data_IF_767423804656
#
_entry.id   IF_767423804656
#
_cell.length_a   1.000
_cell.length_b   1.000
_cell.length_c   1.000
_cell.angle_alpha   90.00
_cell.angle_beta   90.00
_cell.angle_gamma   90.00
#
_symmetry.space_group_name_H-M   'P 1'
#
loop_
_entity.id
_entity.type
_entity.pdbx_description
1 polymer ?
#
# COMPACT_ATOMS: atom_id res chain seq x y z
N UNK A 1 60.22 7.88 3.94
CA UNK A 1 59.00 7.62 4.50
C UNK A 1 58.44 8.94 3.50
N UNK A 2 57.25 8.66 2.79
CA UNK A 2 56.55 9.21 2.12
C UNK A 2 55.06 9.30 1.93
N UNK A 3 55.01 10.20 2.92
CA UNK A 3 53.35 10.31 3.22
C UNK A 3 52.29 10.69 2.24
N UNK A 4 51.85 9.36 1.86
CA UNK A 4 50.79 9.79 0.85
C UNK A 4 49.73 10.37 1.63
N UNK A 5 49.47 11.90 1.28
CA UNK A 5 48.12 12.51 1.95
C UNK A 5 47.06 11.79 0.93
N UNK A 6 45.73 11.44 1.50
CA UNK A 6 44.62 11.26 0.96
C UNK A 6 44.16 11.99 0.09
N UNK A 7 43.73 12.21 -1.39
CA UNK A 7 43.50 13.88 -1.48
C UNK A 7 41.86 13.72 -1.02
N UNK A 8 41.56 15.16 -0.80
CA UNK A 8 40.14 15.79 0.42
C UNK A 8 39.58 15.24 -0.59
N UNK A 9 38.16 14.30 -0.51
CA UNK A 9 37.43 13.96 -1.31
C UNK A 9 36.29 14.59 -1.42
N UNK A 10 36.49 15.87 -0.21
CA UNK A 10 35.48 17.02 -0.41
C UNK A 10 35.60 17.84 -1.08
N UNK A 11 36.42 17.96 -2.08
CA UNK A 11 36.11 18.98 -2.52
C UNK A 11 36.22 18.58 -4.29
N UNK A 12 35.77 17.53 -4.44
CA UNK A 12 35.79 16.75 -5.54
C UNK A 12 34.14 17.02 -5.66
N UNK A 13 33.83 17.25 -7.31
CA UNK A 13 32.62 17.58 -7.73
C UNK A 13 32.07 18.38 -6.97
N UNK A 14 32.52 19.62 -6.65
CA UNK A 14 32.04 20.74 -5.90
C UNK A 14 30.72 20.92 -6.59
N UNK A 15 30.63 21.46 -8.04
CA UNK A 15 29.34 22.09 -8.93
C UNK A 15 28.05 21.01 -8.60
N UNK A 16 28.29 19.52 -8.50
CA UNK A 16 27.57 18.48 -8.53
C UNK A 16 26.67 18.52 -7.05
N UNK A 17 28.12 18.97 -5.88
CA UNK A 17 27.30 18.94 -4.40
C UNK A 17 26.29 20.67 -4.39
N UNK A 18 27.05 21.63 -4.83
CA UNK A 18 26.11 22.76 -4.83
C UNK A 18 24.35 22.31 -5.62
N UNK A 19 24.63 21.87 -6.56
CA UNK A 19 23.63 21.17 -7.23
C UNK A 19 22.07 20.53 -6.67
N UNK A 20 22.74 19.34 -5.87
CA UNK A 20 22.43 19.09 -5.02
C UNK A 20 21.48 19.11 -3.57
N UNK A 21 22.30 20.41 -3.28
CA UNK A 21 22.00 21.01 -1.84
C UNK A 21 20.21 21.36 -1.81
N UNK A 22 19.56 21.54 -2.50
CA UNK A 22 18.02 21.48 -2.81
C UNK A 22 17.46 20.98 -2.17
N UNK A 23 17.87 19.85 -2.72
CA UNK A 23 16.98 18.41 -2.66
C UNK A 23 17.27 17.78 -1.39
N UNK A 24 19.21 17.74 -0.96
CA UNK A 24 19.17 17.24 0.46
C UNK A 24 18.65 18.30 1.30
N UNK A 25 18.72 19.41 1.65
CA UNK A 25 17.99 20.34 2.40
C UNK A 25 16.25 20.04 2.82
N UNK A 26 15.76 19.95 1.75
CA UNK A 26 14.49 19.67 1.53
C UNK A 26 14.26 18.17 2.51
N UNK A 27 15.49 16.85 2.09
CA UNK A 27 14.91 15.78 2.52
C UNK A 27 15.03 15.85 3.85
N UNK A 28 15.73 16.52 4.18
CA UNK A 28 16.60 16.49 5.69
C UNK A 28 15.90 17.74 6.55
N UNK A 29 15.61 18.50 5.92
CA UNK A 29 14.71 20.00 6.88
C UNK A 29 13.19 19.05 7.06
N UNK A 30 12.32 18.97 5.84
CA UNK A 30 10.85 19.02 5.76
C UNK A 30 10.81 17.32 5.92
N UNK A 31 11.39 16.31 4.97
CA UNK A 31 10.76 15.19 5.60
C UNK A 31 11.58 14.31 6.96
N UNK A 32 12.49 14.72 7.15
CA UNK A 32 13.31 13.55 8.08
C UNK A 32 12.64 14.64 9.84
N UNK A 33 13.18 16.11 9.57
CA UNK A 33 12.41 17.25 10.56
C UNK A 33 11.47 17.04 10.92
N UNK A 34 10.39 17.68 9.80
CA UNK A 34 9.04 17.20 10.39
C UNK A 34 8.29 15.67 10.78
N UNK A 35 8.89 14.32 10.67
CA UNK A 35 8.96 13.20 11.07
C UNK A 35 9.55 13.42 12.46
N UNK A 36 10.42 13.84 12.96
CA UNK A 36 10.98 13.44 14.00
C UNK A 36 10.48 14.72 14.87
N UNK A 37 10.16 15.78 14.72
CA UNK A 37 8.94 16.71 14.71
C UNK A 37 7.75 15.77 15.79
N UNK A 38 6.77 15.23 14.39
CA UNK A 38 5.99 14.77 15.14
C UNK A 38 5.92 13.54 15.76
N UNK A 39 7.17 12.89 16.04
CA UNK A 39 7.28 12.03 17.17
C UNK A 39 7.92 12.46 18.21
N UNK A 40 8.52 13.17 18.65
CA UNK A 40 8.80 14.24 19.49
C UNK A 40 7.41 14.99 20.56
N UNK A 41 6.35 15.22 19.68
CA UNK A 41 5.42 15.64 19.93
C UNK A 41 4.00 14.64 20.71
N UNK A 42 4.22 13.54 19.74
CA UNK A 42 3.52 12.20 20.05
C UNK A 42 3.52 11.78 21.72
N UNK A 43 4.84 12.00 22.25
CA UNK A 43 4.82 12.31 24.01
C UNK A 43 4.75 13.05 24.55
N UNK A 44 3.82 14.83 23.82
CA UNK A 44 3.82 15.24 24.61
C UNK A 44 2.19 15.83 24.77
N UNK A 45 1.76 16.61 26.17
CA UNK A 45 0.34 16.82 26.38
C UNK A 45 -0.16 17.99 24.93
N UNK A 46 0.06 17.89 23.99
CA UNK A 46 -0.05 18.72 22.97
C UNK A 46 -2.09 18.41 23.08
N UNK A 47 -2.67 19.56 22.69
CA UNK A 47 -4.16 19.50 22.76
C UNK A 47 -4.54 20.12 21.43
N UNK A 48 -4.90 21.14 21.32
CA UNK A 48 -5.26 22.03 20.30
C UNK A 48 -4.20 22.69 19.83
N UNK A 49 -2.95 23.19 20.19
CA UNK A 49 -2.07 23.48 19.78
C UNK A 49 -0.69 22.86 20.75
N UNK A 50 0.43 22.73 19.84
CA UNK A 50 1.67 21.85 20.30
C UNK A 50 2.10 22.57 21.64
N UNK A 51 2.53 21.23 22.06
CA UNK A 51 2.99 21.77 23.59
C UNK A 51 3.63 20.99 24.09
N UNK A 52 5.24 21.48 24.50
CA UNK A 52 6.05 20.76 25.12
C UNK A 52 6.32 20.13 25.87
N UNK A 53 5.27 19.95 26.87
CA UNK A 53 4.67 19.03 28.47
C UNK A 53 4.77 17.42 27.87
N UNK A 54 5.95 17.37 28.25
CA UNK A 54 6.64 15.42 28.11
C UNK A 54 5.68 15.01 29.11
N UNK A 55 4.76 13.88 28.33
CA UNK A 55 4.13 12.83 29.57
C UNK A 55 4.07 11.48 28.92
N UNK A 56 5.28 11.61 28.40
CA UNK A 56 6.06 9.58 28.19
C UNK A 56 5.02 9.25 27.17
N UNK A 57 4.76 8.27 27.72
CA UNK A 57 3.63 7.21 26.83
C UNK A 57 2.08 7.31 27.21
N UNK A 58 1.73 8.43 28.09
CA UNK A 58 0.38 8.64 28.02
C UNK A 58 -0.65 8.52 27.00
N UNK A 59 0.00 9.17 25.74
CA UNK A 59 -1.00 8.90 24.68
C UNK A 59 -0.72 7.75 23.71
N UNK A 60 0.05 6.91 24.19
CA UNK A 60 -0.34 5.27 23.74
C UNK A 60 -0.79 4.50 24.57
N UNK A 61 -0.86 4.62 25.61
CA UNK A 61 -1.60 4.42 26.59
C UNK A 61 -3.36 4.29 26.02
N UNK A 62 -3.79 5.79 26.03
CA UNK A 62 -4.86 6.19 25.66
C UNK A 62 -5.48 5.63 24.15
N UNK A 63 -4.24 5.65 23.15
CA UNK A 63 -4.82 5.35 22.28
C UNK A 63 -5.05 3.71 21.91
N UNK A 64 -4.61 2.86 22.86
CA UNK A 64 -4.74 1.46 22.61
C UNK A 64 -5.87 0.66 23.43
N UNK A 65 -6.07 1.76 24.45
CA UNK A 65 -7.79 1.38 25.05
C UNK A 65 -8.60 2.28 24.44
N UNK A 66 -8.18 2.49 23.58
CA UNK A 66 -9.55 3.62 22.21
C UNK A 66 -10.02 2.24 21.95
N UNK A 67 -11.28 2.01 21.54
CA UNK A 67 -12.18 0.64 20.74
C UNK A 67 -11.96 1.07 19.69
N UNK A 68 -11.96 2.72 19.03
CA UNK A 68 -12.21 2.88 17.67
C UNK A 68 -10.95 3.02 17.13
N UNK A 69 -10.19 3.00 18.16
CA UNK A 69 -8.29 2.84 17.29
C UNK A 69 -8.54 1.53 16.58
N UNK A 70 -8.78 0.53 18.28
CA UNK A 70 -8.50 -1.24 17.69
C UNK A 70 -9.25 -1.48 16.44
N UNK A 71 -10.85 -1.11 16.54
CA UNK A 71 -11.43 -1.09 15.05
C UNK A 71 -10.76 -0.71 14.06
N UNK A 72 -10.20 0.34 13.92
CA UNK A 72 -9.07 0.46 12.74
C UNK A 72 -8.23 -0.27 12.16
N UNK A 73 -7.62 -0.13 13.30
CA UNK A 73 -5.82 -1.35 13.42
C UNK A 73 -6.39 -2.69 12.61
N UNK A 74 -7.53 -3.13 13.38
CA UNK A 74 -8.25 -4.36 12.66
C UNK A 74 -8.69 -4.53 11.52
N UNK A 75 -9.71 -2.94 10.42
CA UNK A 75 -9.65 -2.57 9.81
C UNK A 75 -8.85 -2.92 8.74
N UNK A 76 -7.68 -2.20 9.02
CA UNK A 76 -6.72 -1.88 8.49
C UNK A 76 -6.03 -3.89 8.11
N UNK A 77 -5.65 -4.15 9.03
CA UNK A 77 -5.13 -5.60 8.70
C UNK A 77 -6.00 -6.47 8.12
N UNK A 78 -7.63 -6.46 7.84
CA UNK A 78 -8.59 -6.68 6.98
C UNK A 78 -8.45 -6.52 5.60
N UNK A 79 -8.28 -5.15 5.69
CA UNK A 79 -8.33 -4.69 4.28
C UNK A 79 -6.91 -4.90 3.58
N UNK A 80 -5.98 -5.14 4.69
CA UNK A 80 -4.57 -5.11 4.28
C UNK A 80 -3.81 -6.17 3.86
N UNK A 81 -4.72 -7.61 4.51
CA UNK A 81 -4.36 -9.08 4.11
C UNK A 81 -5.30 -9.66 2.90
N UNK A 82 -6.95 -9.37 2.94
CA UNK A 82 -7.28 -9.42 1.53
C UNK A 82 -6.59 -8.71 0.35
N UNK A 83 -6.12 -7.51 0.66
CA UNK A 83 -5.44 -6.61 -1.12
C UNK A 83 -4.52 -7.10 -1.13
N UNK A 84 -3.37 -7.78 -0.34
CA UNK A 84 -2.05 -8.43 -0.79
C UNK A 84 -2.26 -9.66 -1.28
N UNK A 85 -3.07 -10.87 -0.39
CA UNK A 85 -2.84 -11.99 -0.44
C UNK A 85 -3.69 -12.10 -2.18
N UNK A 86 -5.07 -11.10 -2.40
CA UNK A 86 -5.79 -11.60 -3.93
C UNK A 86 -5.42 -10.82 -4.72
N UNK A 87 -4.58 -9.71 -4.37
CA UNK A 87 -3.75 -8.60 -5.70
C UNK A 87 -2.93 -9.25 -6.00
N UNK A 88 -1.97 -10.33 -5.25
CA UNK A 88 -0.81 -10.83 -5.41
C UNK A 88 -0.76 -11.90 -6.52
N UNK A 89 -2.35 -12.93 -5.97
CA UNK A 89 -2.96 -14.28 -6.88
C UNK A 89 -2.93 -13.58 -7.81
N UNK A 90 -3.92 -12.80 -8.34
CA UNK A 90 -4.69 -12.29 -9.49
C UNK A 90 -3.73 -11.73 -10.08
N UNK A 91 -3.07 -10.84 -9.25
CA UNK A 91 -2.05 -10.53 -10.34
C UNK A 91 -1.29 -10.83 -11.49
N UNK A 92 -0.72 -12.34 -10.43
CA UNK A 92 0.37 -13.45 -10.85
C UNK A 92 -0.67 -14.15 -12.31
N UNK A 93 -1.69 -14.52 -11.86
CA UNK A 93 -1.99 -15.54 -12.44
C UNK A 93 -2.75 -14.59 -14.18
N UNK A 94 -2.79 -13.10 -13.90
CA UNK A 94 -3.64 -11.96 -15.42
C UNK A 94 -1.53 -11.99 -15.82
N UNK A 95 -0.87 -12.08 -14.83
CA UNK A 95 0.83 -11.86 -15.37
C UNK A 95 1.09 -13.01 -16.45
N UNK A 96 0.83 -14.41 -15.97
CA UNK A 96 0.96 -15.32 -16.59
C UNK A 96 0.38 -15.86 -17.74
N UNK A 97 -1.14 -15.73 -17.56
CA UNK A 97 -1.79 -15.52 -19.26
C UNK A 97 -1.53 -14.60 -20.27
N UNK A 98 -0.84 -13.16 -19.84
CA UNK A 98 -0.74 -12.10 -20.34
C UNK A 98 0.78 -12.72 -21.41
N UNK A 99 2.04 -13.51 -20.74
CA UNK A 99 3.38 -13.66 -20.64
C UNK A 99 3.41 -14.79 -22.01
N UNK A 100 1.95 -15.34 -22.36
CA UNK A 100 1.98 -16.37 -23.71
C UNK A 100 1.82 -15.58 -24.88
N UNK A 101 2.27 -14.45 -24.98
CA UNK A 101 2.32 -13.71 -26.38
C UNK A 101 1.08 -13.66 -26.92
N UNK A 102 0.10 -13.58 -25.91
CA UNK A 102 -1.55 -13.13 -26.76
C UNK A 102 -1.19 -11.83 -27.91
N UNK A 103 -2.19 -12.60 -28.87
CA UNK A 103 -2.24 -11.16 -29.98
C UNK A 103 -2.46 -9.53 -30.12
N UNK A 104 -3.33 -9.56 -29.00
CA UNK A 104 -4.05 -8.65 -28.44
C UNK A 104 -3.25 -8.13 -26.89
N UNK A 105 -2.24 -8.54 -26.50
CA UNK A 105 -1.25 -7.76 -25.61
C UNK A 105 -1.32 -6.57 -25.03
N UNK A 106 -0.91 -5.62 -25.82
CA UNK A 106 -1.13 -4.19 -25.25
C UNK A 106 -2.67 -3.39 -25.13
N UNK A 107 -3.40 -4.25 -25.61
CA UNK A 107 -5.19 -3.63 -24.97
C UNK A 107 -5.48 -4.13 -23.85
N UNK A 108 -5.28 -5.33 -23.57
CA UNK A 108 -5.51 -6.31 -22.22
C UNK A 108 -4.65 -5.17 -21.49
N UNK A 109 -3.02 -4.91 -21.48
CA UNK A 109 -2.63 -4.75 -20.87
C UNK A 109 -3.04 -3.40 -20.11
N UNK A 110 -3.32 -2.32 -21.36
CA UNK A 110 -4.65 -1.08 -20.94
C UNK A 110 -5.38 -1.03 -20.11
N UNK A 111 -6.36 -2.02 -20.64
CA UNK A 111 -7.66 -2.06 -19.65
C UNK A 111 -7.19 -2.44 -18.58
N UNK A 112 -6.35 -3.40 -17.92
CA UNK A 112 -6.16 -4.24 -16.51
C UNK A 112 -5.06 -2.58 -16.17
N UNK A 113 -4.57 -2.25 -16.30
CA UNK A 113 -3.37 -1.03 -16.03
C UNK A 113 -4.83 0.35 -15.58
N UNK A 114 -5.61 0.84 -16.39
CA UNK A 114 -6.65 1.62 -16.49
C UNK A 114 -6.92 1.88 -15.24
N UNK A 115 -7.94 0.76 -14.10
CA UNK A 115 -7.70 1.55 -12.84
C UNK A 115 -7.12 2.03 -12.29
N UNK A 116 -5.70 1.75 -11.97
CA UNK A 116 -4.31 2.47 -11.39
C UNK A 116 -4.20 3.46 -11.61
N UNK A 117 -4.61 4.14 -13.12
CA UNK A 117 -4.78 5.86 -13.56
C UNK A 117 -5.39 6.72 -12.46
N UNK A 118 -6.73 5.82 -12.16
CA UNK A 118 -7.33 6.98 -11.66
C UNK A 118 -6.91 6.64 -10.09
N UNK A 119 -7.50 8.28 -10.17
CA UNK A 119 -7.47 8.57 -8.49
C UNK A 119 -8.46 7.71 -7.55
N UNK A 120 -8.10 7.30 -6.12
CA UNK A 120 -8.39 6.63 -5.01
C UNK A 120 -9.92 7.13 -4.44
N UNK A 121 -10.13 8.88 -4.44
CA UNK A 121 -11.45 9.24 -4.53
C UNK A 121 -12.03 9.44 -5.57
N UNK A 122 -11.78 8.96 -7.23
CA UNK A 122 -12.74 8.52 -8.01
C UNK A 122 -13.09 7.57 -7.88
N UNK A 123 -12.04 6.43 -7.67
CA UNK A 123 -12.18 4.88 -7.25
C UNK A 123 -13.28 4.93 -6.38
N UNK A 124 -13.54 5.55 -5.21
CA UNK A 124 -14.18 5.43 -4.03
C UNK A 124 -15.67 5.89 -4.53
N UNK A 125 -16.00 6.69 -5.13
CA UNK A 125 -17.23 7.07 -5.71
C UNK A 125 -17.48 6.65 -6.83
N UNK A 126 -16.84 5.79 -7.42
CA UNK A 126 -17.36 4.97 -8.96
C UNK A 126 -18.32 3.82 -8.05
N UNK A 127 -17.62 3.32 -7.18
CA UNK A 127 -17.78 2.68 -6.22
C UNK A 127 -18.79 2.41 -5.64
N UNK A 128 -19.18 3.69 -4.84
CA UNK A 128 -20.08 3.96 -4.15
C UNK A 128 -21.73 4.12 -4.48
N UNK A 129 -21.66 4.52 -6.34
CA UNK A 129 -22.24 4.81 -7.08
C UNK A 129 -23.00 3.42 -7.67
N UNK A 130 -22.38 2.36 -7.98
CA UNK A 130 -22.02 0.83 -8.41
C UNK A 130 -22.86 0.11 -7.04
N UNK A 131 -22.74 0.53 -5.99
CA UNK A 131 -22.80 -0.52 -4.17
C UNK A 131 -24.02 0.46 -3.87
N UNK A 132 -24.67 1.26 -4.37
CA UNK A 132 -26.03 2.10 -3.81
C UNK A 132 -26.72 0.98 -4.33
N UNK A 133 -27.99 0.41 -3.09
CA UNK A 133 -28.72 -0.18 -3.27
C UNK A 133 -30.13 0.84 -4.08
N UNK A 134 -30.09 2.19 -4.33
CA UNK A 134 -30.99 2.45 -4.97
C UNK A 134 -30.98 2.77 -6.34
N UNK A 135 -29.77 2.70 -7.09
CA UNK A 135 -29.65 2.86 -8.34
C UNK A 135 -28.52 2.02 -8.99
N UNK A 136 -27.21 1.17 -7.63
CA UNK A 136 -26.64 0.30 -8.24
C UNK A 136 -26.86 -1.50 -8.68
N UNK A 137 -26.28 -2.07 -8.28
CA UNK A 137 -26.38 -3.54 -8.32
C UNK A 137 -27.80 -3.77 -7.84
N UNK A 138 -28.27 -3.46 -6.98
CA UNK A 138 -28.92 -3.77 -6.37
C UNK A 138 -30.34 -3.23 -7.35
N UNK A 139 -30.33 -2.89 -8.22
CA UNK A 139 -31.78 -2.41 -8.60
C UNK A 139 -31.42 -3.34 -9.71
N UNK A 140 -30.55 -2.99 -10.35
CA UNK A 140 -30.14 -3.94 -11.65
C UNK A 140 -30.61 -4.94 -11.98
N UNK A 141 -30.46 -5.82 -10.64
CA UNK A 141 -30.61 -7.54 -10.44
C UNK A 141 -32.22 -7.37 -10.25
N UNK A 142 -32.97 -6.30 -9.13
CA UNK A 142 -33.96 -6.40 -9.52
C UNK A 142 -35.20 -5.75 -10.49
N UNK A 143 -34.37 -5.37 -11.56
CA UNK A 143 -35.14 -5.04 -12.93
C UNK A 143 -35.07 -6.18 -13.91
N UNK A 144 -34.18 -6.80 -13.39
CA UNK A 144 -33.93 -8.23 -14.16
C UNK A 144 -35.11 -9.55 -13.97
N UNK A 145 -35.82 -9.21 -12.70
CA UNK A 145 -36.96 -10.38 -12.26
C UNK A 145 -36.74 -10.49 -10.83
N UNK A 146 -36.05 -10.44 -10.05
CA UNK A 146 -35.52 -10.75 -8.64
C UNK A 146 -35.93 -9.95 -7.36
N UNK A 147 -37.48 -9.38 -7.62
CA UNK A 147 -37.69 -8.28 -7.18
C UNK A 147 -36.92 -8.49 -5.46
N UNK A 148 -37.21 -9.48 -4.63
CA UNK A 148 -36.78 -9.82 -3.54
C UNK A 148 -35.14 -9.14 -2.99
N UNK A 149 -34.24 -9.22 -4.09
CA UNK A 149 -32.77 -9.37 -4.05
C UNK A 149 -32.44 -7.91 -3.19
N UNK A 150 -31.79 -8.29 -2.04
CA UNK A 150 -30.72 -7.17 -1.53
C UNK A 150 -30.18 -7.14 -1.16
N UNK A 151 -28.96 -6.52 -1.49
CA UNK A 151 -27.65 -6.39 -1.96
C UNK A 151 -26.88 -4.95 -0.93
N UNK A 152 -26.90 -4.99 0.17
CA UNK A 152 -26.62 -3.53 0.92
C UNK A 152 -25.09 -3.75 1.77
N UNK A 153 -24.33 -3.98 1.19
CA UNK A 153 -23.12 -4.23 1.28
C UNK A 153 -22.67 -3.14 2.52
N UNK A 154 -22.68 -1.59 1.42
CA UNK A 154 -22.09 -0.33 2.25
C UNK A 154 -22.67 0.15 3.00
N UNK A 155 -24.29 -0.53 3.67
CA UNK A 155 -25.35 -0.25 5.21
C UNK A 155 -24.95 -1.33 6.04
N UNK A 156 -23.99 -2.43 5.64
CA UNK A 156 -23.78 -3.83 7.28
C UNK A 156 -22.17 -3.81 7.96
N UNK A 157 -22.53 -3.04 9.00
CA UNK A 157 -21.28 -2.73 9.57
C UNK A 157 -19.97 -4.10 9.38
N UNK A 158 -20.74 -5.37 9.03
CA UNK A 158 -19.64 -6.53 9.03
C UNK A 158 -19.45 -6.28 8.10
N UNK A 159 -20.04 -5.92 6.71
CA UNK A 159 -19.53 -5.82 4.87
C UNK A 159 -18.73 -4.92 4.73
N UNK A 160 -19.08 -3.37 5.16
CA UNK A 160 -18.52 -2.19 4.85
C UNK A 160 -17.19 -2.15 4.49
N UNK A 161 -16.18 -2.89 5.35
CA UNK A 161 -14.71 -2.94 5.03
C UNK A 161 -14.24 -3.84 3.96
N UNK A 162 -15.20 -5.06 3.18
CA UNK A 162 -14.81 -5.76 2.06
C UNK A 162 -15.60 -5.06 0.83
N UNK A 163 -16.29 -4.16 0.74
CA UNK A 163 -16.28 -2.92 0.10
C UNK A 163 -15.56 -2.49 -0.11
N UNK A 164 -14.73 -1.97 0.43
CA UNK A 164 -13.20 -0.96 0.29
C UNK A 164 -12.47 -2.27 -0.39
N UNK A 165 -12.12 -3.93 0.19
CA UNK A 165 -11.39 -4.42 -0.41
C UNK A 165 -11.42 -4.72 -1.70
N UNK A 166 -12.49 -4.93 -1.95
CA UNK A 166 -13.33 -4.89 -3.86
C UNK A 166 -12.56 -3.79 -4.64
N UNK A 167 -12.96 -2.54 -4.25
CA UNK A 167 -12.53 -1.60 -4.90
C UNK A 167 -11.05 -1.31 -4.64
N UNK A 168 -10.12 -1.93 -3.59
CA UNK A 168 -9.06 -1.67 -4.26
C UNK A 168 -8.14 -2.15 -4.48
N UNK A 169 -8.98 -3.65 -4.56
CA UNK A 169 -8.60 -4.50 -5.63
C UNK A 169 -8.71 -4.41 -7.04
N UNK A 170 -9.68 -3.92 -7.35
CA UNK A 170 -10.24 -3.54 -8.50
C UNK A 170 -8.80 -2.41 -9.11
N UNK A 171 -8.85 -1.60 -8.04
CA UNK A 171 -7.53 -0.48 -8.66
C UNK A 171 -6.48 -0.55 -8.75
N UNK A 172 -5.70 -1.96 -7.69
CA UNK A 172 -4.52 -2.43 -7.27
C UNK A 172 -3.94 -3.24 -8.41
N UNK A 173 -5.18 -4.30 -8.55
CA UNK A 173 -4.54 -5.23 -9.26
C UNK A 173 -3.61 -5.25 -11.01
N UNK A 174 -4.33 -3.97 -11.50
CA UNK A 174 -3.19 -3.83 -12.62
C UNK A 174 -1.67 -3.66 -12.30
N UNK A 175 -1.47 -2.80 -11.56
CA UNK A 175 -0.18 -2.41 -11.07
C UNK A 175 0.77 -3.91 -10.42
N UNK A 176 0.02 -4.93 -10.01
CA UNK A 176 0.39 -5.80 -9.44
C UNK A 176 0.96 -6.86 -10.80
N UNK A 177 -0.30 -7.30 -11.31
CA UNK A 177 0.26 -7.63 -12.50
C UNK A 177 1.17 -7.12 -13.66
N UNK A 178 1.31 -6.06 -13.68
CA UNK A 178 2.56 -5.54 -14.34
C UNK A 178 4.02 -5.65 -14.19
N UNK A 179 3.94 -5.28 -12.33
CA UNK A 179 5.46 -5.56 -11.88
C UNK A 179 5.58 -7.13 -12.18
N UNK A 180 4.81 -7.89 -11.76
CA UNK A 180 4.59 -9.50 -11.78
C UNK A 180 5.26 -9.97 -13.32
N UNK A 181 4.58 -9.42 -14.76
CA UNK A 181 4.64 -9.56 -15.68
C UNK A 181 5.94 -9.12 -16.44
N UNK A 182 6.78 -8.20 -15.79
CA UNK A 182 7.99 -7.42 -16.29
C UNK A 182 8.94 -8.34 -15.39
N UNK A 183 8.95 -9.41 -14.16
CA UNK A 183 9.42 -9.87 -13.55
C UNK A 183 9.34 -11.53 -14.62
N UNK A 184 8.24 -11.89 -14.95
CA UNK A 184 8.21 -13.02 -15.68
C UNK A 184 8.98 -13.00 -17.00
N UNK A 185 8.79 -12.20 -17.77
CA UNK A 185 9.99 -11.89 -18.46
C UNK A 185 11.59 -11.46 -18.72
N UNK A 186 11.67 -11.04 -17.30
CA UNK A 186 13.10 -11.43 -16.93
C UNK A 186 13.48 -12.44 -16.72
N UNK A 187 13.05 -13.38 -17.45
CA UNK A 187 13.35 -15.18 -16.94
C UNK A 187 13.88 -15.49 -19.09
N UNK A 188 14.96 -16.31 -18.50
CA UNK A 188 15.68 -16.46 -20.07
C UNK A 188 14.81 -17.85 -20.80
N UNK A 189 14.49 -17.18 -21.87
CA UNK A 189 13.72 -18.37 -22.82
C UNK A 189 14.16 -19.75 -23.13
N UNK A 190 15.62 -19.85 -22.63
CA UNK A 190 16.06 -21.26 -22.50
C UNK A 190 15.77 -21.61 -21.10
N UNK A 191 15.33 -21.48 -20.36
CA UNK A 191 14.97 -22.03 -19.13
C UNK A 191 13.21 -22.60 -18.92
N UNK A 192 12.56 -22.39 -20.32
CA UNK A 192 11.43 -22.32 -20.46
C UNK A 192 11.80 -24.01 -21.42
N UNK A 193 12.67 -23.53 -22.30
CA UNK A 193 13.20 -24.44 -23.29
C UNK A 193 13.83 -26.14 -22.84
N UNK A 194 14.72 -25.95 -21.62
CA UNK A 194 14.69 -27.04 -20.60
C UNK A 194 13.85 -27.28 -20.02
N UNK A 195 12.66 -27.14 -19.55
CA UNK A 195 12.15 -27.85 -19.05
C UNK A 195 10.87 -28.28 -19.72
N UNK A 196 10.87 -27.53 -21.14
CA UNK A 196 10.00 -29.01 -22.34
C UNK A 196 10.68 -30.08 -22.44
N UNK A 197 12.06 -29.98 -22.49
CA UNK A 197 12.70 -30.97 -23.35
C UNK A 197 12.96 -32.15 -21.85
N UNK A 198 13.25 -31.80 -20.62
CA UNK A 198 12.87 -32.57 -19.16
C UNK A 198 11.22 -33.04 -19.32
N UNK A 199 10.38 -32.59 -19.96
CA UNK A 199 9.00 -32.92 -20.45
C UNK A 199 8.03 -32.99 -18.46
N UNK A 200 8.41 -32.03 -18.02
CA UNK A 200 8.02 -30.57 -17.20
C UNK A 200 6.54 -30.25 -17.62
N UNK A 201 5.46 -30.79 -16.85
CA UNK A 201 4.15 -29.95 -17.27
C UNK A 201 4.47 -28.40 -16.79
N UNK A 202 4.01 -27.36 -17.80
CA UNK A 202 3.68 -26.16 -17.70
C UNK A 202 3.67 -25.39 -16.38
N UNK A 203 2.80 -26.07 -15.06
CA UNK A 203 1.84 -25.45 -14.11
C UNK A 203 3.32 -26.05 -12.96
N UNK A 204 3.57 -26.87 -13.00
CA UNK A 204 4.94 -27.44 -12.57
C UNK A 204 6.40 -27.04 -12.70
N UNK A 205 6.69 -26.03 -13.92
CA UNK A 205 7.73 -25.16 -14.21
C UNK A 205 6.83 -23.79 -13.51
N UNK A 206 5.83 -23.24 -13.63
CA UNK A 206 5.61 -21.93 -12.71
C UNK A 206 5.83 -22.08 -11.43
N UNK A 207 5.02 -22.90 -10.66
CA UNK A 207 5.36 -23.25 -9.63
C UNK A 207 6.70 -23.69 -8.79
N UNK A 208 7.44 -24.39 -9.44
CA UNK A 208 8.37 -24.72 -8.71
C UNK A 208 10.02 -24.23 -9.53
N UNK A 209 9.95 -23.70 -10.18
CA UNK A 209 10.69 -22.92 -11.34
C UNK A 209 10.69 -21.56 -11.08
N UNK A 210 9.95 -21.32 -11.85
CA UNK A 210 9.04 -19.61 -11.98
C UNK A 210 9.35 -18.71 -10.58
N UNK A 211 8.03 -19.30 -9.99
CA UNK A 211 7.87 -18.60 -8.87
C UNK A 211 9.18 -18.39 -7.76
N UNK A 212 10.11 -19.09 -7.79
CA UNK A 212 11.34 -19.30 -6.73
C UNK A 212 12.66 -18.58 -7.73
N UNK A 213 12.23 -18.51 -8.70
CA UNK A 213 13.55 -17.06 -9.27
C UNK A 213 12.73 -16.08 -9.30
N UNK A 214 10.93 -15.65 -9.44
CA UNK A 214 10.54 -14.57 -9.18
C UNK A 214 10.63 -13.76 -7.62
N UNK A 215 10.82 -14.52 -6.89
CA UNK A 215 11.53 -14.27 -5.12
C UNK A 215 10.98 -12.72 -5.00
N UNK A 216 12.85 -11.88 -5.52
CA UNK A 216 12.65 -10.79 -5.71
C UNK A 216 11.83 -9.66 -5.81
N UNK A 217 11.07 -10.37 -6.86
CA UNK A 217 10.10 -9.36 -7.53
C UNK A 217 8.71 -9.34 -6.77
N UNK A 218 8.77 -10.62 -6.17
CA UNK A 218 7.10 -10.82 -5.41
C UNK A 218 7.53 -10.07 -3.77
N UNK A 219 8.89 -9.99 -3.63
CA UNK A 219 9.13 -9.14 -2.42
C UNK A 219 9.27 -7.70 -2.56
N UNK A 220 9.67 -7.04 -3.81
CA UNK A 220 9.17 -5.96 -3.85
C UNK A 220 8.01 -5.26 -3.98
N UNK A 221 7.07 -6.42 -4.71
CA UNK A 221 5.77 -6.17 -4.86
C UNK A 221 4.99 -6.10 -3.95
N UNK A 222 5.40 -7.14 -3.13
CA UNK A 222 4.05 -7.16 -1.97
C UNK A 222 5.14 -5.69 -0.71
N UNK A 223 5.97 -5.39 -0.35
CA UNK A 223 6.62 -4.00 -0.06
C UNK A 223 5.80 -3.13 -0.40
N UNK A 224 5.92 -2.87 -1.87
CA UNK A 224 5.32 -1.04 -2.40
C UNK A 224 3.69 -1.30 -2.04
N UNK A 225 3.00 -2.57 -2.27
CA UNK A 225 1.55 -2.60 -2.14
C UNK A 225 1.50 -2.81 -0.49
N UNK A 226 2.27 -2.74 0.29
CA UNK A 226 2.05 -2.69 1.99
C UNK A 226 1.82 -1.00 2.28
N UNK A 227 3.14 -1.01 1.75
CA UNK A 227 3.49 0.76 1.80
C UNK A 227 2.40 1.38 1.34
N UNK A 228 1.47 1.10 0.45
CA UNK A 228 -0.02 1.70 -0.22
C UNK A 228 -1.12 1.74 1.00
N UNK A 229 -1.20 0.21 1.21
CA UNK A 229 -2.01 -0.63 2.45
C UNK A 229 -2.69 0.61 3.68
N UNK A 230 -0.84 0.90 4.32
CA UNK A 230 -1.01 1.45 5.79
C UNK A 230 -1.43 3.12 5.23
N UNK A 231 -1.36 3.41 4.42
CA UNK A 231 -1.99 5.10 4.15
C UNK A 231 -3.40 4.90 3.47
N UNK A 232 -3.67 3.61 3.55
CA UNK A 232 -5.33 3.80 2.66
C UNK A 232 -5.98 5.02 3.71
N UNK A 233 -6.65 6.09 2.62
CA UNK A 233 -7.43 7.14 3.76
C UNK A 233 -8.80 7.64 2.46
N UNK A 234 -8.10 7.84 1.54
CA UNK A 234 -8.49 8.46 0.09
C UNK A 234 -10.36 7.64 -0.24
N UNK A 235 -9.65 6.47 -0.82
CA UNK A 235 -10.71 4.97 -0.89
C UNK A 235 -11.49 4.99 0.01
N UNK A 236 -11.50 5.32 1.31
CA UNK A 236 -12.34 4.75 2.53
C UNK A 236 -13.14 6.13 2.43
N UNK A 237 -12.94 7.00 2.51
CA UNK A 237 -13.39 8.14 2.94
C UNK A 237 -14.73 8.57 1.79
N UNK A 238 -13.84 8.50 0.25
CA UNK A 238 -14.52 8.79 -0.33
C UNK A 238 -15.88 7.65 -0.67
N UNK A 239 -15.50 6.16 -0.76
CA UNK A 239 -16.66 5.51 -0.36
C UNK A 239 -17.32 5.14 0.80
N UNK A 240 -16.87 5.29 2.06
CA UNK A 240 -18.23 4.85 3.14
C UNK A 240 -17.73 5.90 4.36
N UNK A 241 -16.94 7.08 3.89
CA UNK A 241 -16.58 7.98 5.38
C UNK A 241 -16.00 7.35 6.50
N UNK A 242 -15.51 6.01 6.25
CA UNK A 242 -15.53 5.05 7.57
C UNK A 242 -16.60 4.77 8.06
N UNK A 243 -17.94 4.47 7.86
CA UNK A 243 -19.27 3.97 8.48
C UNK A 243 -19.75 2.97 7.80
N UNK A 244 -20.26 2.39 8.25
CA UNK A 244 -21.38 2.70 9.30
C UNK A 244 -21.09 2.71 10.63
N UNK A 245 -21.01 3.65 11.24
CA UNK A 245 -20.61 3.02 12.94
C UNK A 245 -18.96 3.35 13.50
N UNK A 246 -18.33 3.35 12.41
CA UNK A 246 -16.67 3.19 12.64
C UNK A 246 -16.54 2.01 11.78
N UNK A 247 -17.17 1.32 10.98
CA UNK A 247 -17.24 0.07 10.74
C UNK A 247 -15.97 -0.79 9.88
N UNK A 248 -15.53 0.80 8.73
CA UNK A 248 -14.77 0.36 7.90
C UNK A 248 -13.62 1.49 7.97
N UNK A 249 -13.61 2.68 9.39
CA UNK A 249 -12.20 3.12 9.76
C UNK A 249 -11.49 2.80 9.68
N UNK A 250 -10.57 3.26 9.34
CA UNK A 250 -8.44 2.91 9.11
C UNK A 250 -7.82 3.95 9.81
N UNK A 251 -6.85 3.53 9.95
CA UNK A 251 -5.82 4.22 10.83
C UNK A 251 -5.63 5.88 10.57
N UNK A 252 -5.67 5.97 9.03
CA UNK A 252 -5.19 7.13 8.59
C UNK A 252 -6.43 8.05 8.69
N UNK A 253 -7.84 7.53 8.41
CA UNK A 253 -8.93 8.19 8.86
C UNK A 253 -8.74 9.13 10.62
N UNK A 254 -8.30 7.84 11.53
CA UNK A 254 -8.28 8.77 12.76
C UNK A 254 -8.11 9.47 12.85
N UNK A 255 -6.60 9.37 12.25
CA UNK A 255 -5.26 10.48 12.04
C UNK A 255 -6.10 12.04 11.75
N UNK A 256 -6.31 11.37 10.36
CA UNK A 256 -7.01 13.14 10.07
C UNK A 256 -8.28 13.59 10.80
N UNK A 257 -9.45 12.73 11.33
CA UNK A 257 -10.60 13.46 12.35
C UNK A 257 -9.61 13.53 13.75
N UNK A 258 -8.79 13.22 14.88
CA UNK A 258 -8.52 13.42 15.77
C UNK A 258 -7.40 14.63 15.63
N UNK A 259 -6.21 15.23 14.44
CA UNK A 259 -5.74 16.01 13.96
C UNK A 259 -6.44 17.58 14.02
N UNK A 260 -7.87 17.28 12.60
CA UNK A 260 -7.94 18.10 12.13
C UNK A 260 -9.91 18.79 12.70
N UNK A 261 -10.08 17.95 12.80
CA UNK A 261 -11.86 17.76 13.18
C UNK A 261 -11.84 17.97 15.12
N UNK A 262 -11.14 17.06 15.87
CA UNK A 262 -11.18 17.27 17.40
C UNK A 262 -10.55 18.23 18.04
N UNK A 263 -9.44 18.64 17.18
CA UNK A 263 -8.66 19.64 17.91
C UNK A 263 -7.58 18.67 18.79
N UNK A 264 -7.44 17.33 18.51
CA UNK A 264 -6.50 16.51 19.95
C UNK A 264 -5.06 16.22 18.90
N UNK A 265 -4.00 16.79 19.26
CA UNK A 265 -3.36 16.71 18.35
C UNK A 265 -2.41 15.46 18.45
N UNK A 266 -2.21 15.99 20.32
CA UNK A 266 -1.81 14.36 20.85
C UNK A 266 -1.66 12.76 20.34
N UNK A 267 -2.99 12.87 20.42
CA UNK A 267 -3.83 11.89 19.98
C UNK A 267 -3.06 11.19 18.24
N UNK A 268 -3.71 12.39 17.66
CA UNK A 268 -3.49 12.40 16.13
C UNK A 268 -1.92 12.38 15.93
N UNK A 269 -1.29 12.42 16.63
CA UNK A 269 0.18 12.36 16.11
C UNK A 269 0.95 11.27 16.91
N UNK A 270 0.71 10.50 18.19
CA UNK A 270 0.18 9.29 18.60
C UNK A 270 0.22 8.17 17.61
N UNK A 271 -0.84 8.22 17.10
CA UNK A 271 -1.61 7.20 15.90
C UNK A 271 -0.94 7.61 14.71
N UNK A 272 -0.06 8.47 14.31
CA UNK A 272 0.65 8.80 13.31
C UNK A 272 2.46 8.12 13.19
N UNK A 273 2.88 8.06 14.22
CA UNK A 273 3.67 7.58 15.09
C UNK A 273 3.73 6.48 14.91
N UNK A 274 2.53 5.25 15.11
CA UNK A 274 2.65 3.86 15.12
C UNK A 274 2.04 3.42 13.63
N UNK A 275 1.76 4.66 12.72
CA UNK A 275 1.29 4.40 11.23
C UNK A 275 2.74 4.19 10.67
N UNK A 276 3.47 4.85 11.27
CA UNK A 276 4.99 5.15 10.54
C UNK A 276 5.59 3.64 10.84
N UNK A 277 5.74 3.84 11.87
CA UNK A 277 6.43 2.45 13.05
C UNK A 277 5.59 1.09 12.14
N UNK A 278 4.71 1.23 11.79
CA UNK A 278 3.91 0.06 10.76
C UNK A 278 4.68 -0.63 9.78
N UNK A 279 5.38 1.05 8.39
CA UNK A 279 5.47 1.59 7.58
C UNK A 279 6.67 0.82 7.70
N UNK A 280 7.74 1.08 8.46
CA UNK A 280 9.29 1.07 9.02
C UNK A 280 9.45 -0.88 9.16
N UNK A 281 8.71 -1.11 9.63
CA UNK A 281 8.43 -2.96 9.90
C UNK A 281 8.76 -3.21 9.00
N UNK A 282 7.98 -2.95 7.83
CA UNK A 282 7.69 -3.63 6.30
C UNK A 282 8.89 -3.10 5.98
N UNK A 283 9.52 -2.22 5.36
CA UNK A 283 10.38 -1.32 4.58
C UNK A 283 11.82 -2.19 5.09
N UNK A 284 11.98 -1.82 6.57
CA UNK A 284 13.47 -2.06 7.20
C UNK A 284 13.86 -3.66 6.46
N UNK A 285 13.40 -4.54 7.24
CA UNK A 285 13.60 -6.06 6.48
C UNK A 285 14.07 -6.08 5.11
N UNK A 286 13.27 -5.53 4.16
CA UNK A 286 13.49 -5.66 2.69
C UNK A 286 14.45 -4.84 2.53
N UNK A 287 14.89 -3.72 2.68
CA UNK A 287 15.93 -3.08 2.47
C UNK A 287 17.47 -3.53 3.09
N UNK A 288 17.25 -4.11 3.67
CA UNK A 288 18.38 -4.70 4.60
C UNK A 288 18.87 -6.06 3.69
N UNK A 289 17.40 -6.88 3.19
CA UNK A 289 17.75 -8.16 2.50
C UNK A 289 18.33 -7.56 0.87
N UNK A 290 17.90 -6.47 0.33
CA UNK A 290 18.25 -5.68 -0.75
C UNK A 290 19.70 -5.59 -1.17
N UNK A 291 20.58 -5.32 0.20
CA UNK A 291 21.50 -4.11 0.41
C UNK A 291 22.55 -5.55 1.02
N UNK A 292 22.08 -6.72 1.39
CA UNK A 292 22.42 -7.89 1.75
C UNK A 292 23.11 -8.60 -0.01
N UNK A 293 22.14 -8.53 -0.34
CA UNK A 293 21.84 -9.17 -1.77
C UNK A 293 22.62 -8.70 -3.02
N UNK A 294 23.04 -7.16 -3.03
CA UNK A 294 23.67 -6.07 -3.47
C UNK A 294 25.24 -6.48 -3.40
N UNK A 295 25.84 -7.41 -2.41
CA UNK A 295 27.25 -7.66 -1.61
C UNK A 295 27.57 -8.69 -2.52
N UNK A 296 26.37 -9.55 -2.79
CA UNK A 296 26.83 -11.28 -3.22
C UNK A 296 26.81 -11.57 -4.73
N UNK A 297 26.68 -10.35 -5.65
CA UNK A 297 26.91 -10.30 -6.81
C UNK A 297 28.15 -9.65 -7.48
#
# INVERSE_FOLDING_TARGET
MSATTRPNTIFKNLNAKVAAIPMIATVLVVFIGCTLWTVVLSFTSSRSLPELTFVGFDQYARLFTTPRWNISAINLGIFGIFTLVFSTVIGFILAALMDQKIRFEGAFRTVFLYPYALSFIVTGLVWQWILTPTFGIQRVVRDLGFETFTFSILNNQRYAIYAIVIAGLWHGTGLVMALMLAGLRGIDEDIWKASRVDGIPIWKTYLFIVIPMMRPVFITTIVLISTGIVRVYDLVVALTGGGPGNASEVPAKYVYEFMFRRANLGQGLAASTIMLTTVLIIVIPWALMEYRGGKQK
#
